data_IF_005365405677
#
_entry.id   IF_005365405677
#
_cell.length_a   1.000
_cell.length_b   1.000
_cell.length_c   1.000
_cell.angle_alpha   90.00
_cell.angle_beta   90.00
_cell.angle_gamma   90.00
#
_symmetry.space_group_name_H-M   'P 1'
#
loop_
_entity.id
_entity.type
_entity.pdbx_description
1 polymer ?
#
# COMPACT_ATOMS: atom_id res chain seq x y z
N UNK A 1 18.27 -11.61 -15.89
CA UNK A 1 17.77 -10.10 -16.57
C UNK A 1 16.62 -9.55 -15.34
N UNK A 2 17.29 -8.97 -14.59
CA UNK A 2 16.05 -8.19 -13.42
C UNK A 2 15.00 -7.65 -14.80
N UNK A 3 14.30 -7.77 -14.04
CA UNK A 3 12.92 -6.96 -14.89
C UNK A 3 12.89 -5.75 -14.17
N UNK A 4 13.45 -4.65 -14.34
CA UNK A 4 12.99 -3.37 -14.15
C UNK A 4 11.82 -3.04 -13.85
N UNK A 5 10.98 -2.51 -12.73
CA UNK A 5 10.00 -2.14 -12.79
C UNK A 5 9.28 -1.56 -13.58
N UNK A 6 8.07 -1.30 -14.89
CA UNK A 6 8.08 -0.49 -15.45
C UNK A 6 7.48 0.83 -15.15
N UNK A 7 7.88 1.64 -15.18
CA UNK A 7 7.41 3.49 -15.05
C UNK A 7 5.63 3.10 -14.75
N UNK A 8 4.73 3.36 -13.87
CA UNK A 8 3.32 3.49 -13.51
C UNK A 8 2.80 1.86 -13.55
N UNK A 9 3.68 1.23 -12.99
CA UNK A 9 3.16 -0.02 -12.30
C UNK A 9 3.00 -0.02 -11.17
N UNK A 10 1.74 -0.42 -11.00
CA UNK A 10 0.49 -0.41 -9.73
C UNK A 10 0.96 -0.31 -8.37
N UNK A 11 2.16 -1.32 -7.88
CA UNK A 11 3.07 -1.35 -6.80
C UNK A 11 3.80 0.01 -6.65
N UNK A 12 4.17 0.87 -7.69
CA UNK A 12 5.15 2.00 -8.10
C UNK A 12 4.19 2.58 -7.00
N UNK A 13 3.06 3.01 -8.34
CA UNK A 13 1.70 3.98 -7.32
C UNK A 13 1.46 3.88 -6.59
N UNK A 14 1.30 2.48 -5.97
CA UNK A 14 0.90 2.30 -4.43
C UNK A 14 1.90 2.79 -3.45
N UNK A 15 3.35 2.84 -3.59
CA UNK A 15 4.45 3.20 -2.83
C UNK A 15 4.32 4.67 -2.60
N UNK A 16 4.27 5.49 -3.95
CA UNK A 16 4.00 6.68 -4.24
C UNK A 16 3.22 7.45 -3.40
N UNK A 17 1.79 7.01 -3.67
CA UNK A 17 0.57 7.48 -3.29
C UNK A 17 0.82 7.38 -1.41
N UNK A 18 1.56 6.18 -0.98
CA UNK A 18 2.04 6.26 0.45
C UNK A 18 2.88 7.42 0.84
N UNK A 19 4.02 7.28 0.49
CA UNK A 19 4.73 8.62 0.78
C UNK A 19 4.37 9.51 0.58
N UNK A 20 3.77 10.24 -0.47
CA UNK A 20 3.13 11.39 -0.45
C UNK A 20 1.91 11.86 0.10
N UNK A 21 1.37 10.79 0.84
CA UNK A 21 0.29 10.89 2.08
C UNK A 21 -0.79 11.93 1.42
N UNK A 22 -0.96 12.66 0.40
CA UNK A 22 -2.12 13.53 -0.49
C UNK A 22 -3.31 12.55 -0.68
N UNK A 23 -4.18 11.88 0.72
CA UNK A 23 -5.29 11.32 0.39
C UNK A 23 -5.94 12.40 1.32
N UNK A 24 -7.29 12.02 0.41
CA UNK A 24 -8.89 12.53 0.66
C UNK A 24 -9.33 11.61 1.68
N UNK A 25 -9.70 12.54 2.28
CA UNK A 25 -10.80 11.92 3.71
C UNK A 25 -12.44 11.61 2.91
N UNK A 26 -12.85 10.10 2.87
CA UNK A 26 -14.04 9.78 2.77
C UNK A 26 -15.27 9.88 3.67
N UNK A 27 -14.52 9.04 4.71
CA UNK A 27 -14.97 8.84 5.80
C UNK A 27 -14.06 8.77 7.00
N UNK A 28 -14.50 8.87 8.45
CA UNK A 28 -13.24 8.55 9.72
C UNK A 28 -12.38 7.05 9.36
N UNK A 29 -12.11 6.43 8.62
CA UNK A 29 -11.89 4.93 8.48
C UNK A 29 -11.41 4.60 7.17
N UNK A 30 -11.81 5.48 6.23
CA UNK A 30 -11.37 5.43 4.60
C UNK A 30 -10.99 6.69 4.11
N UNK A 31 -10.12 6.60 3.18
CA UNK A 31 -9.29 7.75 2.61
C UNK A 31 -8.91 6.96 1.09
N UNK A 32 -9.02 8.20 0.04
CA UNK A 32 -8.48 7.86 -0.67
C UNK A 32 -7.64 8.65 -1.66
N UNK A 33 -7.08 8.35 -3.17
CA UNK A 33 -6.32 9.03 -3.94
C UNK A 33 -6.61 8.62 -5.17
N UNK A 34 -6.64 9.77 -6.36
CA UNK A 34 -6.63 9.36 -7.87
C UNK A 34 -5.42 9.36 -8.27
N UNK A 35 -5.14 8.12 -9.51
CA UNK A 35 -3.54 8.20 -10.04
C UNK A 35 -4.32 8.25 -11.02
N UNK A 36 -3.43 8.71 -12.02
CA UNK A 36 -3.41 8.52 -13.66
C UNK A 36 -2.15 7.33 -13.74
N UNK A 37 -2.61 6.07 -14.43
CA UNK A 37 -1.59 5.29 -14.29
C UNK A 37 -1.76 5.08 -16.02
N UNK A 38 -0.78 4.92 -16.77
CA UNK A 38 -0.53 4.45 -18.21
C UNK A 38 -0.31 3.30 -18.66
N UNK A 39 -0.81 1.96 -18.83
CA UNK A 39 -0.35 0.94 -19.23
C UNK A 39 -0.33 1.00 -20.35
N UNK A 40 0.67 -0.02 -21.07
CA UNK A 40 0.60 -0.26 -22.50
C UNK A 40 0.00 1.17 -23.74
N UNK A 41 0.13 2.08 -23.43
CA UNK A 41 -0.48 3.03 -23.95
C UNK A 41 -1.59 3.35 -23.57
N UNK A 42 -2.35 2.52 -23.19
CA UNK A 42 -3.25 3.39 -22.31
C UNK A 42 -3.96 3.92 -20.97
N UNK A 43 -3.86 5.10 -20.98
CA UNK A 43 -4.36 5.77 -19.69
C UNK A 43 -5.67 5.28 -18.98
N UNK A 44 -5.45 4.60 -17.80
CA UNK A 44 -6.40 3.99 -16.75
C UNK A 44 -6.21 5.12 -15.82
N UNK A 45 -7.79 5.41 -15.36
CA UNK A 45 -7.74 6.09 -14.16
C UNK A 45 -8.32 4.96 -13.12
N UNK A 46 -6.93 5.18 -11.45
CA UNK A 46 -6.98 4.25 -10.94
C UNK A 46 -7.15 4.94 -9.48
N UNK A 47 -8.29 4.27 -8.41
CA UNK A 47 -8.60 5.16 -7.30
C UNK A 47 -7.59 3.88 -6.51
N UNK A 48 -6.51 4.48 -5.66
CA UNK A 48 -6.81 3.78 -4.33
C UNK A 48 -7.41 4.33 -3.34
N UNK A 49 -7.77 3.09 -2.48
CA UNK A 49 -8.76 3.11 -1.19
C UNK A 49 -7.73 2.69 -0.25
N UNK A 50 -7.28 3.64 0.95
CA UNK A 50 -6.58 3.50 2.43
C UNK A 50 -7.83 3.03 3.14
N UNK A 51 -7.53 1.91 3.93
CA UNK A 51 -8.62 1.99 5.18
C UNK A 51 -7.84 1.58 6.89
N UNK A 52 -7.97 2.58 7.35
CA UNK A 52 -7.59 2.38 8.63
C UNK A 52 -7.22 1.83 9.65
N UNK A 53 -8.80 1.32 9.30
CA UNK A 53 -8.83 -0.38 10.38
C UNK A 53 -8.12 -1.24 9.52
N UNK A 54 -8.04 -1.52 8.08
CA UNK A 54 -7.30 -2.43 7.47
C UNK A 54 -5.74 -2.40 7.72
N UNK A 55 -4.91 -1.75 7.83
CA UNK A 55 -3.40 -0.78 8.49
C UNK A 55 -3.52 -1.24 10.13
N UNK A 56 -4.43 -1.09 10.75
CA UNK A 56 -3.76 -1.38 12.10
C UNK A 56 -4.27 -3.04 12.71
N UNK A 57 -5.36 -3.72 11.65
CA UNK A 57 -5.27 -5.13 11.67
C UNK A 57 -4.00 -5.48 11.65
N UNK A 58 -3.83 -5.11 10.03
CA UNK A 58 -2.01 -5.83 9.46
C UNK A 58 -1.38 -5.42 10.35
N UNK A 59 -0.42 -4.26 10.65
CA UNK A 59 0.07 -4.16 12.01
C UNK A 59 0.12 -4.63 13.45
N UNK A 60 -1.01 -4.95 13.92
CA UNK A 60 -1.62 -6.31 14.76
C UNK A 60 -0.56 -7.42 14.89
N UNK A 61 -1.18 -8.00 13.61
CA UNK A 61 -0.73 -9.30 13.18
C UNK A 61 0.79 -9.40 12.71
N UNK A 62 1.44 -8.51 12.34
CA UNK A 62 3.05 -8.62 11.94
C UNK A 62 3.70 -8.68 12.93
N UNK A 63 2.84 -7.64 14.09
CA UNK A 63 3.44 -7.46 15.44
C UNK A 63 3.26 -8.75 16.16
N UNK A 64 2.53 -9.60 16.28
CA UNK A 64 2.10 -10.84 16.29
C UNK A 64 3.00 -12.03 16.30
N UNK A 65 2.92 -12.16 14.89
CA UNK A 65 4.14 -12.69 14.33
C UNK A 65 5.46 -12.37 14.55
N UNK A 66 6.01 -11.47 14.50
CA UNK A 66 7.19 -10.78 14.69
C UNK A 66 7.59 -11.42 16.77
N UNK A 67 6.82 -11.27 17.52
CA UNK A 67 7.00 -11.69 18.50
C UNK A 67 7.23 -12.88 18.74
N UNK A 68 6.33 -13.66 18.20
CA UNK A 68 6.35 -14.85 17.98
C UNK A 68 7.34 -15.76 17.82
N UNK A 69 7.58 -15.19 16.53
CA UNK A 69 9.11 -15.54 15.51
C UNK A 69 10.90 -15.18 16.62
N UNK A 70 10.44 -14.14 17.56
CA UNK A 70 11.74 -13.57 18.68
C UNK A 70 11.63 -14.73 19.36
N UNK A 71 10.55 -15.07 19.91
CA UNK A 71 10.78 -16.05 21.32
C UNK A 71 10.62 -17.54 20.43
N UNK A 72 10.68 -17.76 19.37
CA UNK A 72 11.04 -19.18 19.21
C UNK A 72 12.73 -19.20 18.36
N UNK A 73 13.16 -18.16 18.35
CA UNK A 73 14.73 -18.00 17.69
C UNK A 73 15.30 -17.63 18.88
N UNK A 74 15.03 -16.83 19.98
CA UNK A 74 15.56 -16.50 21.29
C UNK A 74 14.98 -16.89 22.42
N UNK A 75 15.09 -17.87 23.30
CA UNK A 75 14.17 -18.03 24.61
C UNK A 75 15.04 -17.40 25.49
#
# INVERSE_FOLDING_TARGET
MAVLPLPNHPLSLITEALSAQQWQPIDDIYQYTAKHAEYMGIPQPWMLLYSKAAAERAKKIITKHYSSDVNRFFP
#
